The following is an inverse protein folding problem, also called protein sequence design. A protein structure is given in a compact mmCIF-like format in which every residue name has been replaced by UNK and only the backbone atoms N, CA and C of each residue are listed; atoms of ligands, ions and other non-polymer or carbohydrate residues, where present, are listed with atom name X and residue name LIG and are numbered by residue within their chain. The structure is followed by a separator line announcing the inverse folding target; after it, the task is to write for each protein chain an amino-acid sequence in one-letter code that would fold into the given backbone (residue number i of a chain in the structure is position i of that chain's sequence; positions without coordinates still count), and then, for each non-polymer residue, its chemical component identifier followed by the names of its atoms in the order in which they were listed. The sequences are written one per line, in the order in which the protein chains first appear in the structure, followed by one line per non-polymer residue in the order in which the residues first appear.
data_IF_613189479984
#
_entry.id   IF_613189479984
#
_cell.length_a   1.000
_cell.length_b   1.000
_cell.length_c   1.000
_cell.angle_alpha   90.00
_cell.angle_beta   90.00
_cell.angle_gamma   90.00
#
_symmetry.space_group_name_H-M   'P 1'
#
loop_
_entity.id
_entity.type
_entity.pdbx_description
1 polymer ?
#
# COMPACT_ATOMS: atom_id res chain seq x y z
N UNK A 1 -14.27 -18.85 -29.43
CA UNK A 1 -13.45 -18.20 -29.04
C UNK A 1 -12.77 -18.41 -27.68
N UNK A 2 -11.71 -19.21 -26.99
CA UNK A 2 -11.20 -18.79 -25.93
C UNK A 2 -10.43 -17.32 -25.62
N UNK A 3 -11.41 -16.68 -24.58
CA UNK A 3 -10.62 -15.81 -24.19
C UNK A 3 -9.40 -16.38 -23.38
N UNK A 4 -8.45 -15.53 -23.71
CA UNK A 4 -7.08 -15.87 -23.08
C UNK A 4 -6.85 -14.98 -21.81
N UNK A 5 -7.35 -15.27 -20.50
CA UNK A 5 -7.33 -14.47 -19.60
C UNK A 5 -5.68 -14.59 -18.90
N UNK A 6 -5.36 -13.74 -19.30
CA UNK A 6 -3.44 -13.24 -18.91
C UNK A 6 -3.50 -12.81 -17.92
N UNK A 7 -3.43 -13.73 -16.76
CA UNK A 7 -3.30 -12.79 -15.42
C UNK A 7 -2.85 -11.57 -15.59
N UNK A 8 -3.29 -10.28 -15.13
CA UNK A 8 -2.66 -8.93 -14.92
C UNK A 8 -1.44 -9.21 -14.34
N UNK A 9 0.00 -8.49 -14.50
CA UNK A 9 1.00 -8.79 -13.53
C UNK A 9 0.57 -8.60 -12.09
N UNK A 10 -0.06 -7.96 -11.69
CA UNK A 10 -0.75 -7.49 -10.50
C UNK A 10 -1.35 -8.71 -9.52
N UNK A 11 -1.63 -9.46 -10.36
CA UNK A 11 -2.19 -11.19 -9.67
C UNK A 11 -0.79 -11.97 -9.36
N UNK A 12 -0.04 -11.39 -10.03
CA UNK A 12 1.73 -12.60 -10.16
C UNK A 12 2.13 -11.77 -8.99
N UNK A 13 1.90 -10.82 -8.76
CA UNK A 13 3.14 -10.12 -7.55
C UNK A 13 2.59 -10.19 -5.87
N UNK A 14 1.23 -10.39 -5.76
CA UNK A 14 0.42 -10.95 -4.56
C UNK A 14 -0.66 -11.87 -5.00
N UNK A 15 0.01 -13.24 -5.35
CA UNK A 15 -0.69 -14.42 -5.40
C UNK A 15 -1.05 -15.27 -4.12
N UNK A 16 -0.45 -14.61 -3.05
CA UNK A 16 -0.76 -14.86 -1.81
C UNK A 16 -2.33 -14.49 -1.24
N UNK A 17 -2.94 -15.31 -1.30
CA UNK A 17 -4.46 -15.30 -0.70
C UNK A 17 -4.58 -14.72 0.67
N UNK A 18 -4.25 -13.47 1.64
CA UNK A 18 -4.68 -13.39 2.29
C UNK A 18 -6.06 -14.56 3.10
N UNK A 19 -5.69 -15.42 3.95
CA UNK A 19 -6.92 -15.35 4.37
C UNK A 19 -8.08 -15.42 5.24
N UNK A 20 -7.95 -13.98 5.93
CA UNK A 20 -8.77 -13.30 6.53
C UNK A 20 -8.60 -11.74 6.29
N UNK A 21 -9.76 -11.06 5.91
CA UNK A 21 -9.21 -9.53 5.63
C UNK A 21 -9.36 -9.07 6.62
N UNK A 22 -8.55 -8.12 6.91
CA UNK A 22 -8.61 -7.29 8.31
C UNK A 22 -10.17 -6.40 8.79
N UNK A 23 -10.24 -6.63 9.56
CA UNK A 23 -11.18 -5.99 10.94
C UNK A 23 -10.91 -5.90 12.05
N UNK A 24 -12.02 -5.43 13.01
CA UNK A 24 -11.41 -4.84 14.05
C UNK A 24 -10.77 -5.86 15.32
N UNK A 25 -10.80 -7.10 14.98
CA UNK A 25 -10.62 -7.86 16.01
C UNK A 25 -9.23 -8.83 15.63
N UNK A 26 -8.83 -9.22 14.42
CA UNK A 26 -8.08 -9.63 14.25
C UNK A 26 -6.63 -9.41 13.50
N UNK A 27 -6.32 -7.72 13.82
CA UNK A 27 -5.40 -7.10 13.53
C UNK A 27 -3.93 -7.59 13.26
N UNK A 28 -3.47 -8.50 14.03
CA UNK A 28 -2.37 -9.27 14.94
C UNK A 28 -2.26 -10.65 13.48
N UNK A 29 -3.01 -10.68 13.35
CA UNK A 29 -3.15 -12.26 12.43
C UNK A 29 -2.91 -12.09 11.42
N UNK A 30 -3.59 -10.85 10.76
CA UNK A 30 -3.62 -9.91 9.44
C UNK A 30 -1.87 -9.44 8.83
N UNK A 31 -1.42 -8.63 10.42
CA UNK A 31 0.04 -8.08 10.07
C UNK A 31 0.70 -9.64 9.86
N UNK A 32 0.53 -10.64 10.61
CA UNK A 32 1.11 -11.94 10.74
C UNK A 32 1.46 -12.21 9.48
N UNK A 33 0.69 -12.29 8.78
CA UNK A 33 0.39 -12.61 7.06
C UNK A 33 0.82 -11.70 6.24
N UNK A 34 0.64 -10.63 5.91
CA UNK A 34 1.07 -9.63 5.37
C UNK A 34 2.28 -9.14 5.30
N UNK A 35 2.96 -8.96 6.45
CA UNK A 35 4.23 -8.48 6.49
C UNK A 35 5.51 -9.19 5.83
N UNK A 36 5.48 -11.31 5.70
CA UNK A 36 6.27 -11.67 4.96
C UNK A 36 6.27 -11.28 3.39
N UNK A 37 4.98 -10.91 2.98
CA UNK A 37 4.58 -10.77 1.60
C UNK A 37 5.34 -8.96 1.24
N UNK A 38 5.38 -8.82 2.75
CA UNK A 38 5.81 -7.07 2.33
C UNK A 38 7.37 -7.68 1.76
N UNK A 39 8.15 -8.01 3.21
CA UNK A 39 9.25 -8.89 3.05
C UNK A 39 10.24 -9.18 2.01
N UNK A 40 9.33 -10.25 1.23
CA UNK A 40 9.27 -10.70 0.04
C UNK A 40 9.79 -9.88 -1.24
N UNK A 41 8.61 -8.97 -1.34
CA UNK A 41 8.75 -8.28 -2.63
C UNK A 41 9.47 -6.67 -2.62
N UNK A 42 10.11 -6.97 -1.43
CA UNK A 42 11.31 -5.31 -0.74
C UNK A 42 10.78 -4.33 -0.99
N UNK A 43 9.24 -4.32 -0.66
CA UNK A 43 8.32 -3.42 -0.20
C UNK A 43 8.17 -2.77 0.64
N UNK A 44 8.98 -3.07 1.92
CA UNK A 44 9.14 -2.37 3.42
C UNK A 44 9.72 -1.00 3.26
N UNK A 45 10.43 -0.68 2.13
CA UNK A 45 10.91 0.95 1.97
C UNK A 45 9.59 1.93 1.85
N UNK A 46 8.21 1.34 1.16
CA UNK A 46 7.11 2.10 0.97
C UNK A 46 6.51 2.16 2.32
N UNK A 47 6.49 1.43 3.21
CA UNK A 47 5.66 1.42 4.48
C UNK A 47 6.21 1.98 5.64
N UNK A 48 7.23 1.34 5.73
CA UNK A 48 8.15 1.67 7.13
C UNK A 48 8.89 3.43 7.26
N UNK A 49 9.81 3.62 6.06
CA UNK A 49 10.66 4.62 5.72
C UNK A 49 10.35 5.25 4.35
N UNK A 50 9.26 6.02 3.62
CA UNK A 50 9.28 6.14 2.10
C UNK A 50 10.01 7.09 1.86
N UNK A 51 10.69 7.14 1.52
CA UNK A 51 11.46 7.46 0.50
C UNK A 51 10.98 8.07 -1.15
N UNK A 52 10.30 9.41 -0.71
CA UNK A 52 9.41 9.88 -1.59
C UNK A 52 10.29 10.71 -2.53
N UNK A 53 10.36 10.42 -4.06
CA UNK A 53 10.90 11.47 -4.81
C UNK A 53 10.22 12.64 -4.83
N UNK A 54 11.45 13.33 -4.94
CA UNK A 54 10.40 14.99 -4.72
C UNK A 54 9.17 14.44 -6.62
N UNK A 55 8.17 15.21 -6.50
CA UNK A 55 7.22 15.39 -8.04
C UNK A 55 8.10 16.16 -8.83
N UNK A 56 8.28 17.25 -8.75
CA UNK A 56 8.90 18.18 -9.90
C UNK A 56 10.76 18.41 -8.94
N UNK A 57 11.46 18.65 -10.30
CA UNK A 57 13.07 18.98 -9.86
C UNK A 57 13.05 20.33 -9.81
N UNK A 58 12.99 20.86 -10.26
CA UNK A 58 12.89 22.46 -10.54
C UNK A 58 11.28 23.27 -10.43
N UNK A 59 11.33 24.77 -9.97
CA UNK A 59 10.40 24.96 -10.18
C UNK A 59 9.76 25.84 -11.70
N UNK A 60 10.26 25.46 -12.68
CA UNK A 60 10.33 25.29 -14.27
C UNK A 60 9.72 24.03 -14.30
N UNK A 61 10.21 22.51 -14.15
CA UNK A 61 9.38 21.69 -14.20
C UNK A 61 7.97 21.84 -13.73
N UNK A 62 7.77 22.54 -12.32
CA UNK A 62 6.46 22.24 -11.99
C UNK A 62 5.73 23.25 -12.57
N UNK A 63 5.96 24.37 -13.01
CA UNK A 63 5.26 25.41 -14.00
C UNK A 63 4.95 24.89 -15.14
N UNK A 64 5.54 23.92 -15.81
CA UNK A 64 5.69 22.99 -17.22
C UNK A 64 5.10 21.76 -17.00
N UNK A 65 5.00 21.25 -15.86
CA UNK A 65 3.94 19.80 -15.05
C UNK A 65 5.10 18.39 -15.45
N UNK A 66 6.16 18.92 -15.30
CA UNK A 66 7.01 17.86 -15.70
C UNK A 66 7.34 17.61 -14.93
N UNK A 67 7.01 16.45 -14.91
CA UNK A 67 6.97 15.16 -13.58
C UNK A 67 8.28 14.47 -13.73
N UNK A 68 8.58 14.23 -12.18
CA UNK A 68 10.18 13.57 -12.30
C UNK A 68 10.29 11.80 -12.54
N UNK A 69 10.90 11.53 -13.01
CA UNK A 69 10.85 9.82 -13.50
C UNK A 69 10.82 9.08 -12.58
N UNK A 70 11.46 9.49 -12.23
CA UNK A 70 11.68 8.74 -10.20
C UNK A 70 10.45 8.68 -9.31
N UNK A 71 9.43 9.62 -9.44
CA UNK A 71 8.38 9.93 -8.72
C UNK A 71 7.53 9.43 -9.29
N UNK A 72 7.21 8.96 -10.73
CA UNK A 72 6.56 8.49 -11.58
C UNK A 72 6.90 7.20 -11.48
N UNK A 73 8.02 6.02 -11.32
CA UNK A 73 8.29 4.90 -10.89
C UNK A 73 7.66 4.91 -9.27
N UNK A 74 8.21 5.58 -8.42
CA UNK A 74 7.85 5.32 -7.41
C UNK A 74 6.83 5.11 -7.18
N UNK A 75 5.65 5.93 -7.56
CA UNK A 75 3.91 6.19 -7.72
C UNK A 75 3.68 4.89 -8.19
N UNK A 76 3.72 4.95 -8.97
CA UNK A 76 3.25 3.03 -9.38
C UNK A 76 3.41 1.87 -8.68
N UNK A 77 4.80 1.80 -7.70
CA UNK A 77 5.06 0.81 -7.09
C UNK A 77 4.04 1.14 -5.54
N UNK A 78 4.26 2.01 -5.11
CA UNK A 78 2.66 3.07 -4.07
C UNK A 78 1.61 2.13 -4.27
N UNK A 79 1.28 2.90 -5.10
CA UNK A 79 -0.24 2.71 -5.74
C UNK A 79 -0.37 1.06 -5.89
N UNK A 80 0.41 0.40 -6.19
CA UNK A 80 0.09 -0.97 -6.41
C UNK A 80 0.23 -1.73 -4.95
N UNK A 81 0.67 -1.08 -4.08
CA UNK A 81 1.18 -1.86 -2.71
C UNK A 81 -0.26 -1.35 -1.63
N UNK A 82 -0.44 -0.19 -2.14
CA UNK A 82 -1.89 0.49 -1.89
C UNK A 82 -3.35 -0.39 -2.35
N UNK A 83 -3.61 -0.79 -3.37
CA UNK A 83 -4.80 -1.31 -3.66
C UNK A 83 -4.53 -2.80 -3.31
N UNK A 84 -2.92 -3.78 -3.47
CA UNK A 84 -3.48 -4.72 -2.39
C UNK A 84 -3.71 -4.28 -0.87
N UNK A 85 -3.27 -3.51 -0.55
CA UNK A 85 -3.20 -3.38 1.31
C UNK A 85 -4.97 -3.63 1.27
N UNK A 86 -5.42 -2.24 0.25
CA UNK A 86 -6.78 -2.19 0.49
C UNK A 86 -7.39 -3.78 0.11
N UNK A 87 -6.86 -4.62 -0.99
CA UNK A 87 -7.59 -5.78 -0.96
C UNK A 87 -7.59 -6.80 0.01
N UNK A 88 -7.04 -6.42 1.13
CA UNK A 88 -6.84 -7.47 2.14
C UNK A 88 -7.92 -6.55 3.32
N UNK A 89 -8.44 -5.69 3.33
CA UNK A 89 -9.27 -4.90 4.09
C UNK A 89 -10.41 -5.52 4.12
N UNK A 90 -11.55 -5.32 5.01
CA UNK A 90 -12.70 -5.36 5.32
C UNK A 90 -13.35 -4.44 4.97
N UNK A 91 -14.83 -4.17 4.73
CA UNK A 91 -15.48 -3.07 4.62
C UNK A 91 -15.73 -1.90 5.66
N UNK A 92 -15.66 -2.68 6.36
CA UNK A 92 -15.45 -1.61 7.76
C UNK A 92 -14.26 -0.58 7.68
N UNK A 93 -13.32 -1.59 7.54
CA UNK A 93 -11.94 -0.59 7.82
C UNK A 93 -11.79 0.43 6.47
N UNK A 94 -12.00 -0.45 5.23
CA UNK A 94 -11.83 0.48 4.03
C UNK A 94 -12.43 1.88 4.21
N UNK A 95 -13.65 2.03 4.79
CA UNK A 95 -14.27 3.46 4.96
C UNK A 95 -13.43 4.02 5.96
N UNK A 96 -13.17 3.65 6.84
CA UNK A 96 -12.04 4.37 7.71
C UNK A 96 -10.88 4.46 6.90
N UNK A 97 -10.55 4.50 5.93
CA UNK A 97 -9.11 4.46 5.31
C UNK A 97 -9.15 5.75 4.05
N UNK A 98 -10.33 6.16 4.07
CA UNK A 98 -10.66 6.64 2.49
C UNK A 98 -10.17 8.04 2.42
N UNK A 99 -9.33 8.29 1.54
CA UNK A 99 -8.53 9.81 1.37
C UNK A 99 -6.90 9.26 1.78
N UNK A 100 -6.81 7.98 1.91
CA UNK A 100 -5.34 7.71 2.01
C UNK A 100 -4.85 7.49 0.74
N UNK A 101 -3.95 8.30 0.23
CA UNK A 101 -3.41 8.62 -0.80
C UNK A 101 -2.05 7.58 -1.30
N UNK A 102 -1.40 7.27 -0.17
CA UNK A 102 0.27 6.34 0.03
C UNK A 102 -0.26 5.15 0.93
N UNK A 103 0.53 3.88 0.84
CA UNK A 103 0.60 2.52 1.46
C UNK A 103 1.01 2.98 2.55
N UNK A 104 2.18 3.90 2.59
CA UNK A 104 2.64 3.71 4.72
C UNK A 104 1.18 4.21 5.60
N UNK A 105 0.42 5.43 4.91
CA UNK A 105 -0.38 5.99 5.78
C UNK A 105 -1.48 4.69 5.93
N UNK A 106 -1.84 3.63 5.55
CA UNK A 106 -2.61 2.69 5.85
C UNK A 106 -1.85 1.41 6.35
N UNK A 107 -0.62 1.21 6.20
CA UNK A 107 0.03 0.25 6.86
C UNK A 107 0.57 1.01 8.47
N UNK A 108 0.78 2.52 8.87
CA UNK A 108 0.99 3.14 10.10
C UNK A 108 -0.47 3.57 10.68
N UNK A 109 -0.97 3.41 10.12
CA UNK A 109 -2.63 3.90 11.07
C UNK A 109 -2.68 3.01 11.43
N UNK A 110 -2.85 1.87 11.76
CA UNK A 110 -3.64 0.93 12.71
C UNK A 110 -2.15 0.49 13.42
N UNK A 111 -1.28 0.65 13.61
CA UNK A 111 -0.44 0.82 14.75
C UNK A 111 -0.59 1.98 15.78
N UNK A 112 -0.97 3.00 15.19
CA UNK A 112 -1.44 4.35 15.89
C UNK A 112 -2.60 4.08 17.00
N UNK A 113 -3.52 3.27 16.51
CA UNK A 113 -4.93 2.77 16.96
C UNK A 113 -4.56 2.21 18.22
N UNK A 114 -3.64 0.93 18.26
CA UNK A 114 -3.14 0.27 19.03
C UNK A 114 -2.35 0.99 20.08
N UNK A 115 -1.39 1.71 19.81
CA UNK A 115 -0.58 2.83 20.94
C UNK A 115 -1.23 3.32 21.38
N UNK A 116 -2.46 4.32 21.26
CA UNK A 116 -3.33 5.00 21.73
C UNK A 116 -4.27 4.07 22.97
N UNK A 117 -4.48 2.72 22.48
CA UNK A 117 -4.83 1.64 23.73
C UNK A 117 -4.18 1.49 24.66
N UNK A 118 -2.29 1.13 24.39
CA UNK A 118 -2.14 1.07 25.70
C UNK A 118 -1.37 2.50 26.23
N UNK A 119 -1.31 3.53 26.18
CA UNK A 119 -1.10 4.73 26.95
C UNK A 119 -2.36 5.44 27.75
N UNK A 120 -3.41 4.73 27.77
CA UNK A 120 -4.39 5.12 28.72
C UNK A 120 -4.89 3.72 29.46
#
# INVERSE_FOLDING_TARGET
MATSNNPSPFSQFFSNSIAEKLDDSNYLHWRQQIEPVIKSHKLQRFVVNPQIPPRYLTDADRDSDIVNPEYKTWEVQDQMLLTWLQSTLSKSILSRVIGFVHSYLLFNAEDLTLNVVSCL
#
